data_IF_427685232607
#
_entry.id   IF_427685232607
#
_cell.length_a   1.000
_cell.length_b   1.000
_cell.length_c   1.000
_cell.angle_alpha   90.00
_cell.angle_beta   90.00
_cell.angle_gamma   90.00
#
_symmetry.space_group_name_H-M   'P 1'
#
loop_
_entity.id
_entity.type
_entity.pdbx_description
1 polymer ?
#
# COMPACT_ATOMS: atom_id res chain seq x y z
N UNK A 1 14.59 9.25 -33.98
CA UNK A 1 13.81 8.49 -33.22
C UNK A 1 14.31 8.22 -31.61
N UNK A 2 14.09 9.10 -31.09
CA UNK A 2 14.59 9.24 -28.99
C UNK A 2 13.21 8.46 -28.66
N UNK A 3 13.46 7.40 -28.39
CA UNK A 3 12.99 6.19 -27.00
C UNK A 3 12.98 7.09 -26.03
N UNK A 4 11.45 7.30 -25.89
CA UNK A 4 11.18 8.13 -24.44
C UNK A 4 10.97 6.58 -23.45
N UNK A 5 12.33 6.70 -22.67
CA UNK A 5 11.79 6.06 -21.24
C UNK A 5 11.44 6.15 -20.37
N UNK A 6 10.42 5.16 -20.60
CA UNK A 6 9.14 4.90 -18.84
C UNK A 6 10.16 5.57 -17.36
N UNK A 7 9.69 6.52 -17.13
CA UNK A 7 10.01 7.51 -16.14
C UNK A 7 8.84 6.72 -14.60
N UNK A 8 9.50 5.71 -13.83
CA UNK A 8 8.62 5.33 -12.44
C UNK A 8 8.14 5.92 -11.63
N UNK A 9 7.28 6.36 -11.46
CA UNK A 9 7.02 7.69 -10.50
C UNK A 9 7.23 7.76 -9.47
N UNK A 10 8.13 5.76 -8.69
CA UNK A 10 8.24 5.61 -7.09
C UNK A 10 9.61 5.20 -7.34
N UNK A 11 10.87 5.24 -8.56
CA UNK A 11 12.41 5.40 -8.52
C UNK A 11 12.40 6.59 -7.43
N UNK A 12 12.82 5.78 -6.25
CA UNK A 12 13.56 6.53 -5.07
C UNK A 12 14.88 7.04 -5.62
N UNK A 13 15.46 7.65 -6.34
CA UNK A 13 16.72 8.25 -6.98
C UNK A 13 17.68 8.31 -5.45
N UNK A 14 18.67 7.25 -4.94
CA UNK A 14 19.78 7.55 -4.20
C UNK A 14 20.67 8.29 -4.82
N UNK A 15 20.74 9.37 -4.28
CA UNK A 15 21.61 10.96 -4.65
C UNK A 15 20.91 11.93 -4.17
N UNK A 16 21.21 11.99 -2.70
CA UNK A 16 21.62 13.18 -1.88
C UNK A 16 20.46 14.61 -2.51
N UNK A 17 19.64 14.71 -3.08
CA UNK A 17 18.54 15.53 -3.25
C UNK A 17 17.30 15.36 -2.22
N UNK A 18 17.38 15.37 -0.76
CA UNK A 18 16.20 15.79 -0.06
C UNK A 18 15.37 16.09 -0.99
N UNK A 19 14.20 15.32 -1.09
CA UNK A 19 12.81 15.65 -1.65
C UNK A 19 12.47 16.57 -0.92
N UNK A 20 12.41 17.37 -1.65
CA UNK A 20 12.21 19.01 -0.90
C UNK A 20 10.39 19.34 -0.47
N UNK A 21 9.56 18.21 0.08
CA UNK A 21 8.38 18.50 0.14
C UNK A 21 8.06 20.27 0.23
N UNK A 22 7.02 20.34 -0.56
CA UNK A 22 6.79 21.90 -0.42
C UNK A 22 6.33 22.42 1.30
N UNK A 23 6.81 23.20 1.85
CA UNK A 23 6.34 23.84 2.92
C UNK A 23 4.95 23.70 3.06
N UNK A 24 4.58 22.73 3.55
CA UNK A 24 2.23 22.96 3.52
C UNK A 24 2.32 24.17 3.79
N UNK A 25 1.93 24.82 3.08
CA UNK A 25 1.30 26.55 3.16
C UNK A 25 -0.18 26.07 4.09
N UNK A 26 0.73 27.17 5.20
CA UNK A 26 -0.40 26.59 6.13
C UNK A 26 0.30 26.55 7.81
N UNK A 27 1.69 26.12 7.62
CA UNK A 27 2.52 26.15 9.22
C UNK A 27 2.72 27.26 10.00
N UNK A 28 1.67 27.47 10.54
CA UNK A 28 1.35 28.59 11.47
C UNK A 28 2.46 27.81 12.60
N UNK A 29 3.09 28.24 13.97
CA UNK A 29 4.02 28.05 15.04
C UNK A 29 3.17 27.20 15.44
N UNK A 30 1.97 27.32 15.40
CA UNK A 30 0.83 26.42 16.52
C UNK A 30 1.01 24.90 15.77
N UNK A 31 1.59 23.49 16.09
CA UNK A 31 1.15 22.71 16.34
C UNK A 31 -0.35 22.19 16.53
N UNK A 32 -1.13 22.84 15.58
CA UNK A 32 -2.48 22.30 15.91
C UNK A 32 -2.64 21.37 15.12
N UNK A 33 -2.89 20.13 16.28
CA UNK A 33 -3.50 18.95 15.78
C UNK A 33 -4.43 18.87 15.32
N UNK A 34 -4.85 19.10 14.43
CA UNK A 34 -6.05 18.57 13.85
C UNK A 34 -6.70 17.70 14.55
N UNK A 35 -8.23 18.33 14.62
CA UNK A 35 -9.07 17.21 15.34
C UNK A 35 -9.74 16.29 14.57
N UNK A 36 -9.67 15.18 14.81
CA UNK A 36 -9.82 14.46 13.98
C UNK A 36 -11.55 14.64 12.86
N UNK A 37 -11.17 14.32 11.47
CA UNK A 37 -12.29 14.58 10.95
C UNK A 37 -13.24 14.12 11.42
N UNK A 38 -14.87 14.59 11.39
CA UNK A 38 -16.05 14.42 12.17
C UNK A 38 -16.53 12.88 11.54
N UNK A 39 -16.93 11.71 12.36
CA UNK A 39 -17.16 10.87 11.40
C UNK A 39 -18.50 10.53 10.56
N UNK A 40 -18.97 11.53 10.72
CA UNK A 40 -20.59 11.38 9.32
C UNK A 40 -20.03 12.47 8.23
N UNK A 41 -18.73 12.71 8.29
CA UNK A 41 -18.08 13.33 7.02
C UNK A 41 -16.88 12.01 6.13
N UNK A 42 -16.66 11.11 7.03
CA UNK A 42 -16.14 10.20 6.23
C UNK A 42 -16.65 9.36 5.25
N UNK A 43 -15.93 9.58 3.95
CA UNK A 43 -16.48 8.90 3.27
C UNK A 43 -16.37 7.12 3.43
N UNK A 44 -17.99 7.18 2.87
CA UNK A 44 -18.16 5.07 3.53
C UNK A 44 -17.78 4.96 1.95
N UNK A 45 -16.32 4.70 1.79
CA UNK A 45 -15.59 4.21 1.18
C UNK A 45 -15.76 2.67 0.85
N UNK A 46 -16.86 1.49 0.87
CA UNK A 46 -16.47 0.60 0.98
C UNK A 46 -15.37 0.08 0.40
N UNK A 47 -13.67 -0.60 0.72
CA UNK A 47 -13.05 -1.27 0.06
C UNK A 47 -13.62 -2.57 -0.99
N UNK A 48 -13.38 -2.64 -2.08
CA UNK A 48 -13.51 -3.83 -2.87
C UNK A 48 -13.25 -4.64 -2.36
N UNK A 49 -13.79 -5.70 -2.09
CA UNK A 49 -13.24 -6.99 -1.86
C UNK A 49 -11.95 -7.73 -2.18
N UNK A 50 -11.89 -7.13 -3.75
CA UNK A 50 -10.76 -8.03 -4.17
C UNK A 50 -8.97 -6.94 -3.41
N UNK A 51 -9.53 -5.47 -2.98
CA UNK A 51 -8.85 -4.58 -2.58
C UNK A 51 -8.49 -5.21 -1.24
N UNK A 52 -9.41 -5.94 -0.25
CA UNK A 52 -9.73 -6.09 1.06
C UNK A 52 -8.23 -7.22 0.72
N UNK A 53 -8.64 -8.35 0.14
CA UNK A 53 -8.15 -9.32 0.20
C UNK A 53 -6.53 -9.55 -0.31
N UNK A 54 -5.75 -8.20 -1.42
CA UNK A 54 -5.13 -8.12 -1.85
C UNK A 54 -4.11 -7.39 -0.30
N UNK A 55 -4.25 -6.57 0.95
CA UNK A 55 -3.79 -6.32 1.73
C UNK A 55 -3.47 -7.13 2.88
N UNK A 56 -4.67 -8.02 2.83
CA UNK A 56 -4.58 -9.58 3.96
C UNK A 56 -3.48 -10.19 3.40
N UNK A 57 -3.19 -10.24 2.18
CA UNK A 57 -2.25 -11.21 1.75
C UNK A 57 -0.73 -10.48 1.90
N UNK A 58 -0.84 -9.33 1.84
CA UNK A 58 0.57 -8.59 2.03
C UNK A 58 0.65 -8.47 3.77
N UNK A 59 -0.42 -8.48 4.23
CA UNK A 59 0.14 -8.35 5.80
C UNK A 59 0.71 -9.80 6.74
N UNK A 60 -0.19 -10.83 5.78
CA UNK A 60 0.41 -12.04 5.81
C UNK A 60 1.77 -12.92 5.56
N UNK A 61 2.03 -11.94 4.29
CA UNK A 61 3.49 -11.89 4.06
C UNK A 61 4.59 -11.63 4.60
N UNK A 62 4.02 -10.34 5.34
CA UNK A 62 4.78 -9.41 6.04
C UNK A 62 4.93 -10.03 7.10
N UNK A 63 3.95 -10.57 7.90
CA UNK A 63 4.31 -11.25 8.96
C UNK A 63 4.68 -12.40 9.24
N UNK A 64 4.70 -13.55 8.09
CA UNK A 64 5.29 -14.07 8.07
C UNK A 64 6.86 -14.05 7.75
N UNK A 65 7.52 -13.01 7.47
CA UNK A 65 9.06 -12.71 7.54
C UNK A 65 9.07 -12.82 5.99
N UNK A 66 8.77 -12.79 4.76
CA UNK A 66 8.89 -12.63 3.49
C UNK A 66 8.01 -11.20 2.95
N UNK A 67 8.48 -10.60 3.25
CA UNK A 67 8.04 -9.32 2.38
C UNK A 67 8.05 -9.19 1.17
N UNK A 68 7.24 -8.90 0.41
CA UNK A 68 6.76 -8.95 -1.10
C UNK A 68 7.62 -7.86 -1.33
N UNK A 69 7.84 -8.00 -2.87
CA UNK A 69 8.94 -7.44 -3.31
C UNK A 69 8.29 -6.35 -4.61
N UNK A 70 8.40 -5.73 -5.52
CA UNK A 70 7.99 -4.81 -6.35
C UNK A 70 7.47 -5.97 -7.79
N UNK A 71 8.19 -7.06 -7.78
CA UNK A 71 8.04 -7.85 -9.12
C UNK A 71 6.77 -9.14 -8.80
N UNK A 72 6.80 -9.10 -7.50
CA UNK A 72 5.42 -10.05 -6.80
C UNK A 72 4.16 -9.47 -7.00
N UNK A 73 4.02 -8.01 -7.52
CA UNK A 73 2.84 -7.19 -7.75
C UNK A 73 1.45 -8.15 -8.42
N UNK A 74 2.34 -8.52 -9.99
CA UNK A 74 1.57 -9.55 -10.21
C UNK A 74 0.50 -10.56 -10.16
N UNK A 75 1.50 -11.29 -9.31
CA UNK A 75 1.51 -12.33 -8.37
C UNK A 75 -0.16 -12.01 -7.48
N UNK A 76 0.47 -11.43 -6.58
CA UNK A 76 -0.23 -11.06 -5.43
C UNK A 76 -1.74 -10.51 -5.85
N UNK A 77 -1.77 -9.67 -7.08
CA UNK A 77 -3.02 -9.09 -7.70
C UNK A 77 -3.76 -10.14 -8.49
N UNK A 78 -3.07 -11.16 -8.98
CA UNK A 78 -3.69 -12.20 -9.30
C UNK A 78 -4.16 -13.16 -8.15
N UNK A 79 -4.02 -13.09 -7.60
CA UNK A 79 -4.16 -14.11 -6.01
C UNK A 79 -5.56 -13.23 -5.43
N UNK A 80 -5.81 -11.82 -5.43
CA UNK A 80 -6.32 -11.37 -4.84
C UNK A 80 -7.69 -11.24 -5.30
N UNK A 81 -7.83 -11.65 -6.49
CA UNK A 81 -8.75 -11.83 -7.42
C UNK A 81 -9.14 -13.41 -7.77
N UNK A 82 -8.63 -13.98 -7.20
CA UNK A 82 -9.42 -15.63 -6.74
C UNK A 82 -9.92 -15.35 -5.34
N UNK A 83 -11.11 -16.58 -5.67
CA UNK A 83 -12.13 -16.41 -4.25
C UNK A 83 -11.57 -16.37 -3.22
N UNK A 84 -12.58 -15.93 -2.38
CA UNK A 84 -12.62 -15.26 -0.75
C UNK A 84 -12.17 -16.64 -0.12
N UNK A 85 -12.61 -18.12 -0.18
CA UNK A 85 -11.65 -19.17 0.24
C UNK A 85 -10.84 -19.46 -0.17
N UNK A 86 -10.37 -19.10 -1.16
CA UNK A 86 -8.90 -19.76 -1.78
C UNK A 86 -8.02 -18.90 -0.67
N UNK A 87 -8.50 -16.96 -0.86
CA UNK A 87 -7.98 -16.62 -0.03
C UNK A 87 -7.57 -16.61 1.41
N UNK A 88 -8.64 -17.60 2.30
CA UNK A 88 -8.47 -17.59 3.83
C UNK A 88 -7.66 -18.87 3.49
N UNK A 89 -7.46 -20.01 2.57
CA UNK A 89 -6.78 -20.76 3.08
C UNK A 89 -5.07 -20.58 2.51
N UNK A 90 -5.13 -19.74 2.14
CA UNK A 90 -3.47 -19.16 1.94
C UNK A 90 -3.23 -18.18 3.23
N UNK A 91 -3.44 -17.45 3.41
CA UNK A 91 -3.84 -16.99 4.66
C UNK A 91 -3.07 -18.11 5.88
N UNK A 92 -4.29 -18.88 6.01
CA UNK A 92 -3.93 -19.98 7.08
C UNK A 92 -2.86 -20.40 6.76
N UNK A 93 -2.04 -20.90 5.91
CA UNK A 93 -0.52 -21.06 5.40
C UNK A 93 0.26 -21.03 6.08
N UNK A 94 0.19 -19.34 5.74
CA UNK A 94 1.06 -18.33 6.09
C UNK A 94 1.24 -18.44 7.29
N UNK A 95 0.33 -18.38 7.83
CA UNK A 95 0.27 -18.23 9.25
C UNK A 95 0.48 -19.02 10.18
N UNK A 96 0.27 -20.32 9.57
CA UNK A 96 0.89 -21.51 9.97
C UNK A 96 2.61 -22.54 9.77
N UNK A 97 3.05 -21.32 8.89
CA UNK A 97 4.23 -21.62 8.99
C UNK A 97 5.23 -20.96 9.61
N UNK A 98 4.95 -20.43 10.86
CA UNK A 98 5.55 -19.72 12.01
C UNK A 98 5.59 -20.70 12.69
#
# INVERSE_FOLDING_TARGET
>A
MTATAFVDPYAVEDGTDSVRWPPAEGRREDDYLLAPPHPADRLDSAIDPRDRRRLELHAALTAAGIPPRPEDREAIDSLSALSGSINTTIQRWLHHTL
#
